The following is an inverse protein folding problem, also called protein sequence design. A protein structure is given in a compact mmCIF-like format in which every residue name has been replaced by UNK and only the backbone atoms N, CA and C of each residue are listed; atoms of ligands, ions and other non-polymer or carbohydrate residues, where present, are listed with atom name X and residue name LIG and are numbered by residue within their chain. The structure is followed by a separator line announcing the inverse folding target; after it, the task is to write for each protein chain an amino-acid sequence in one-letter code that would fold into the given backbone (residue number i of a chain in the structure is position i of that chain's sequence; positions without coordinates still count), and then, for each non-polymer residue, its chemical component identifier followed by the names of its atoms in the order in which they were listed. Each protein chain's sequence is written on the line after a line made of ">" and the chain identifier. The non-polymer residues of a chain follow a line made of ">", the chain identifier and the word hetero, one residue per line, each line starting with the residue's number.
data_IF_153361167395
#
_entry.id   IF_153361167395
#
_cell.length_a   1.000
_cell.length_b   1.000
_cell.length_c   1.000
_cell.angle_alpha   90.00
_cell.angle_beta   90.00
_cell.angle_gamma   90.00
#
_symmetry.space_group_name_H-M   'P 1'
#
loop_
_entity.id
_entity.type
_entity.pdbx_description
1 polymer ?
#
# COMPACT_ATOMS: atom_id res chain seq x y z
N UNK A 1 6.88 1.14 -1.37
CA UNK A 1 6.75 2.39 -1.95
C UNK A 1 6.11 3.28 -0.98
N UNK A 2 6.08 4.60 -0.35
CA UNK A 2 5.12 5.54 0.43
C UNK A 2 5.06 6.36 -0.49
N UNK A 3 3.51 7.08 -0.42
CA UNK A 3 2.48 7.63 -1.27
C UNK A 3 2.15 8.82 -0.12
N UNK A 4 2.63 9.85 0.27
CA UNK A 4 2.48 10.88 1.27
C UNK A 4 1.81 12.30 0.56
N UNK A 5 0.64 12.81 1.30
CA UNK A 5 0.22 14.35 0.63
C UNK A 5 -1.01 14.56 1.95
N UNK A 6 -1.49 15.58 2.39
CA UNK A 6 -2.71 15.44 2.43
C UNK A 6 -4.16 15.68 2.25
N UNK A 7 -5.22 15.35 2.77
CA UNK A 7 -6.41 14.96 1.75
C UNK A 7 -6.59 15.84 0.72
N UNK A 8 -7.57 15.36 -0.18
CA UNK A 8 -7.45 16.32 -1.60
C UNK A 8 -6.37 16.50 -2.74
N UNK A 9 -5.20 15.81 -1.89
CA UNK A 9 -3.59 16.16 -2.61
C UNK A 9 -3.89 15.04 -4.07
N UNK A 10 -4.67 14.33 -4.27
CA UNK A 10 -4.78 13.24 -6.01
C UNK A 10 -3.84 11.87 -5.65
N UNK A 11 -4.03 11.61 -3.96
CA UNK A 11 -3.13 10.23 -3.84
C UNK A 11 -3.89 8.81 -4.30
N UNK A 12 -5.17 9.37 -3.80
CA UNK A 12 -6.05 7.89 -4.73
C UNK A 12 -6.11 7.94 -6.20
N UNK A 13 -6.21 8.86 -6.78
CA UNK A 13 -5.82 8.97 -8.05
C UNK A 13 -4.99 8.59 -8.99
N UNK A 14 -3.55 8.83 -8.08
CA UNK A 14 -2.06 8.33 -8.70
C UNK A 14 -2.11 7.22 -7.96
N UNK A 15 -2.97 6.08 -7.76
CA UNK A 15 -2.54 5.12 -6.64
C UNK A 15 -3.48 4.24 -7.85
N UNK A 16 -4.84 4.38 -8.30
CA UNK A 16 -5.54 3.95 -9.44
C UNK A 16 -4.88 3.55 -10.55
N UNK A 17 -4.30 5.06 -11.08
CA UNK A 17 -3.39 5.00 -12.44
C UNK A 17 -1.87 3.78 -12.23
N UNK A 18 -1.60 4.09 -11.19
CA UNK A 18 -0.36 2.97 -10.49
C UNK A 18 -0.74 1.44 -10.89
N UNK A 19 -2.28 1.42 -9.71
CA UNK A 19 -2.64 -0.14 -10.17
C UNK A 19 -2.77 -0.42 -11.52
N UNK A 20 -3.29 0.48 -12.72
CA UNK A 20 -3.58 0.06 -13.61
C UNK A 20 -2.98 -0.12 -14.44
N UNK A 21 -1.63 0.69 -14.64
CA UNK A 21 -0.37 0.33 -14.64
C UNK A 21 1.07 -0.44 -14.14
N UNK A 22 0.52 -1.57 -13.51
CA UNK A 22 1.55 -1.94 -12.61
C UNK A 22 1.91 -3.30 -13.30
N UNK A 23 1.45 -3.69 -14.35
CA UNK A 23 2.37 -4.27 -15.29
C UNK A 23 3.58 -4.41 -16.53
N UNK A 24 3.50 -2.51 -16.59
CA UNK A 24 4.56 -2.01 -16.72
C UNK A 24 5.56 -1.49 -16.26
N UNK A 25 5.02 -0.84 -14.77
CA UNK A 25 5.93 -0.46 -13.60
C UNK A 25 7.09 -1.37 -12.57
N UNK A 26 6.37 -2.66 -12.63
CA UNK A 26 6.79 -3.18 -11.83
C UNK A 26 7.40 -4.52 -12.54
N UNK A 27 8.47 -4.77 -12.67
CA UNK A 27 8.71 -6.28 -12.56
C UNK A 27 9.57 -6.78 -11.52
N UNK A 28 9.28 -8.65 -11.28
CA UNK A 28 8.52 -8.89 -11.75
C UNK A 28 7.36 -8.50 -11.73
N UNK A 29 6.00 -8.77 -12.89
CA UNK A 29 4.90 -8.52 -12.54
C UNK A 29 3.88 -8.78 -11.31
N UNK A 30 3.21 -8.39 -10.63
CA UNK A 30 2.38 -8.73 -9.67
C UNK A 30 1.06 -9.68 -9.91
N UNK A 31 1.20 -10.77 -10.07
CA UNK A 31 0.59 -12.31 -10.02
C UNK A 31 -1.10 -12.01 -9.17
N UNK A 32 -1.19 -10.85 -8.02
CA UNK A 32 -2.00 -10.70 -7.28
C UNK A 32 -1.96 -9.12 -6.76
N UNK A 33 -3.21 -8.62 -5.69
CA UNK A 33 -2.84 -6.91 -5.55
C UNK A 33 -3.69 -7.16 -4.49
N UNK A 34 -3.77 -6.93 -3.28
CA UNK A 34 -4.08 -7.17 -2.24
C UNK A 34 -4.25 -5.50 -1.39
N UNK A 35 -5.54 -4.37 -1.65
CA UNK A 35 -5.98 -3.46 -1.26
C UNK A 35 -6.81 -3.41 0.06
N UNK A 36 -6.00 -2.72 0.80
CA UNK A 36 -6.32 -2.89 2.37
C UNK A 36 -6.38 -1.16 2.51
N UNK A 37 -8.04 -1.01 3.25
CA UNK A 37 -8.34 0.62 3.54
C UNK A 37 -8.86 0.65 4.80
N UNK A 38 -8.81 1.67 5.79
CA UNK A 38 -8.77 1.74 6.60
C UNK A 38 -10.89 2.86 6.67
N UNK A 39 -11.32 3.42 5.59
CA UNK A 39 -12.25 4.05 5.32
C UNK A 39 -12.48 3.59 3.98
N UNK A 40 -14.43 3.37 3.44
CA UNK A 40 -14.71 2.85 2.49
C UNK A 40 -14.93 3.97 1.83
N UNK A 41 -14.37 4.37 0.25
CA UNK A 41 -14.11 4.79 -0.64
C UNK A 41 -14.66 4.61 -2.07
N UNK A 42 -15.16 5.51 -2.85
CA UNK A 42 -15.54 5.39 -3.88
C UNK A 42 -14.86 4.55 -5.05
N UNK A 43 -13.46 4.17 -4.60
CA UNK A 43 -12.13 3.48 -5.45
C UNK A 43 -12.71 2.36 -5.02
N UNK A 44 -12.70 1.51 -3.83
CA UNK A 44 -12.26 0.47 -3.96
C UNK A 44 -13.63 -0.38 -4.75
N UNK A 45 -15.35 -0.10 -5.05
CA UNK A 45 -15.82 -0.89 -6.14
C UNK A 45 -15.04 -1.29 -7.25
N UNK A 46 -14.62 0.27 -7.86
CA UNK A 46 -13.83 0.14 -8.60
C UNK A 46 -12.36 -0.69 -8.83
N UNK A 47 -11.82 -0.77 -7.79
CA UNK A 47 -10.80 -1.81 -7.90
C UNK A 47 -11.15 -3.22 -7.85
N UNK A 48 -12.44 -3.46 -7.12
CA UNK A 48 -12.72 -4.81 -6.78
C UNK A 48 -13.48 -5.12 -8.35
N UNK A 49 -13.88 -4.57 -9.06
CA UNK A 49 -14.28 -5.16 -10.41
C UNK A 49 -13.53 -4.78 -11.52
N UNK A 50 -12.24 -4.18 -11.15
CA UNK A 50 -10.96 -4.84 -12.06
C UNK A 50 -10.28 -5.79 -11.55
N UNK A 51 -10.52 -6.65 -10.92
CA UNK A 51 -9.84 -8.40 -10.14
C UNK A 51 -9.46 -7.63 -8.99
N UNK A 52 -9.15 -6.72 -8.38
CA UNK A 52 -8.38 -6.64 -7.24
C UNK A 52 -8.95 -6.68 -6.15
N UNK A 53 -8.06 -7.55 -4.90
CA UNK A 53 -8.92 -7.93 -3.90
C UNK A 53 -8.99 -7.00 -3.10
N UNK A 54 -9.86 -6.61 -1.72
CA UNK A 54 -10.05 -5.84 -1.11
C UNK A 54 -9.49 -6.57 0.34
N UNK A 55 -9.78 -5.61 1.36
CA UNK A 55 -9.79 -6.04 2.33
C UNK A 55 -9.73 -4.40 3.43
N UNK A 56 -10.90 -4.36 4.50
CA UNK A 56 -10.80 -3.72 5.47
C UNK A 56 -10.04 -3.59 6.83
N UNK A 57 -9.44 -2.51 6.46
CA UNK A 57 -8.74 -2.81 7.72
C UNK A 57 -7.14 -3.54 7.73
N UNK A 58 -6.28 -3.46 8.39
CA UNK A 58 -5.00 -4.01 8.47
C UNK A 58 -4.57 -5.24 8.27
N UNK A 59 -4.40 -5.93 7.08
CA UNK A 59 -4.70 -8.00 6.45
C UNK A 59 -3.27 -8.22 8.01
N UNK A 60 -4.11 -9.08 8.64
CA UNK A 60 -2.91 -10.62 9.32
C UNK A 60 -2.09 -11.21 8.37
N UNK A 61 -1.56 -11.34 9.18
CA UNK A 61 0.06 -12.26 7.67
C UNK A 61 -0.69 -13.60 6.93
N UNK A 62 -1.87 -14.23 7.72
CA UNK A 62 -2.33 -15.46 7.72
C UNK A 62 -2.86 -15.32 5.78
N UNK A 63 -3.58 -14.45 5.86
CA UNK A 63 -4.44 -13.66 4.59
C UNK A 63 -3.27 -13.00 3.81
N UNK A 64 -2.22 -12.50 3.64
CA UNK A 64 -1.48 -12.02 2.98
C UNK A 64 -0.04 -13.33 2.44
N UNK A 65 -0.49 -14.57 3.18
CA UNK A 65 0.16 -15.35 2.84
C UNK A 65 -0.56 -16.45 1.68
N UNK A 66 -2.12 -16.38 1.63
CA UNK A 66 -2.50 -16.97 0.99
C UNK A 66 -3.25 -15.93 -0.79
N UNK A 67 -2.79 -14.92 -1.03
CA UNK A 67 -2.10 -14.41 -2.09
C UNK A 67 -0.79 -15.31 -3.09
N UNK A 68 -1.07 -15.30 -4.57
CA UNK A 68 -0.19 -15.56 -5.25
C UNK A 68 1.38 -14.58 -5.21
N UNK A 69 2.09 -15.00 -5.35
CA UNK A 69 3.46 -14.28 -5.33
C UNK A 69 4.13 -14.29 -6.84
N UNK A 70 4.67 -13.24 -7.25
CA UNK A 70 4.77 -11.60 -6.73
C UNK A 70 3.30 -10.76 -6.02
N UNK A 71 3.71 -10.71 -4.80
CA UNK A 71 2.41 -9.70 -4.40
C UNK A 71 1.74 -8.29 -4.41
N UNK A 72 1.40 -7.49 -4.90
CA UNK A 72 1.27 -6.09 -4.25
C UNK A 72 0.55 -5.90 -2.73
N UNK A 73 1.30 -5.55 -1.70
CA UNK A 73 0.15 -5.36 -1.24
C UNK A 73 -0.22 -3.59 -0.84
N UNK A 74 -1.30 -3.53 -0.74
CA UNK A 74 -1.52 -1.66 -0.68
C UNK A 74 -1.88 -1.66 0.94
N UNK A 75 -1.70 -0.57 1.27
CA UNK A 75 -2.51 0.08 2.63
C UNK A 75 -2.48 1.49 2.78
N UNK A 76 -3.78 1.43 2.63
CA UNK A 76 -4.78 2.92 2.34
C UNK A 76 -5.20 3.31 3.63
N UNK A 77 -4.83 4.90 4.18
CA UNK A 77 -4.84 5.43 5.56
C UNK A 77 -5.50 4.34 6.48
N UNK A 78 -4.53 3.38 6.89
CA UNK A 78 -4.61 2.66 7.63
C UNK A 78 -3.39 2.85 8.42
N UNK A 79 -2.71 4.64 8.86
CA UNK A 79 -1.46 4.69 9.83
C UNK A 79 -1.91 4.97 11.08
N UNK A 80 -3.79 5.01 11.77
CA UNK A 80 -3.78 5.05 12.53
C UNK A 80 -3.99 3.38 13.41
N UNK A 81 -4.46 2.83 12.62
CA UNK A 81 -4.95 1.47 13.24
C UNK A 81 -3.78 0.44 12.37
N UNK A 82 -2.60 0.84 12.19
CA UNK A 82 -1.55 0.07 11.82
C UNK A 82 -0.63 -0.30 13.22
N UNK A 83 -0.07 -1.62 14.03
CA UNK A 83 0.99 -1.35 14.61
C UNK A 83 2.29 -0.96 13.95
N UNK A 84 3.24 -0.06 14.43
CA UNK A 84 4.43 0.23 14.25
C UNK A 84 5.59 -0.92 13.80
N UNK A 85 5.53 -2.09 14.71
CA UNK A 85 6.28 -3.49 15.22
C UNK A 85 5.57 -3.86 13.31
N UNK A 86 4.53 -4.22 13.49
CA UNK A 86 3.68 -4.95 12.02
C UNK A 86 4.02 -3.93 11.07
N UNK A 87 3.95 -3.12 10.47
CA UNK A 87 4.33 -1.64 9.82
C UNK A 87 5.91 -2.22 9.54
N UNK A 88 6.74 -2.20 10.49
CA UNK A 88 8.31 -2.11 10.31
C UNK A 88 8.82 -3.35 9.65
N UNK A 89 7.90 -4.29 10.42
CA UNK A 89 8.10 -6.00 9.84
C UNK A 89 7.72 -5.78 8.01
N UNK A 90 6.42 -5.08 7.93
CA UNK A 90 6.04 -5.35 6.60
C UNK A 90 7.11 -4.63 5.49
N UNK A 91 7.72 -3.67 5.80
CA UNK A 91 8.96 -2.80 5.03
C UNK A 91 10.05 -3.00 4.64
N UNK A 92 10.85 -3.80 6.21
CA UNK A 92 12.06 -5.17 6.09
C UNK A 92 11.85 -5.91 5.48
N UNK A 93 12.24 -7.04 6.06
CA UNK A 93 13.34 -8.34 5.45
C UNK A 93 11.57 -9.08 4.93
N UNK A 94 10.47 -8.60 5.48
CA UNK A 94 9.33 -9.64 4.82
C UNK A 94 9.15 -9.48 3.84
N UNK A 95 9.00 -8.13 3.30
CA UNK A 95 9.06 -7.76 1.77
C UNK A 95 9.53 -9.26 0.68
N UNK A 96 11.13 -8.80 0.96
CA UNK A 96 12.77 -9.14 0.04
C UNK A 96 12.27 -10.89 0.15
N UNK A 97 12.01 -11.61 1.35
CA UNK A 97 11.75 -13.06 1.95
C UNK A 97 10.51 -13.41 1.01
N UNK A 98 9.17 -13.06 1.23
CA UNK A 98 7.78 -13.23 1.06
C UNK A 98 7.45 -12.50 -0.67
N UNK A 99 8.57 -12.35 -1.11
CA UNK A 99 8.02 -11.49 -2.76
C UNK A 99 6.94 -10.90 -2.89
N UNK A 100 6.89 -9.65 -2.63
CA UNK A 100 5.89 -8.99 -2.10
C UNK A 100 6.34 -7.60 -2.16
N UNK A 101 5.56 -6.45 -3.13
CA UNK A 101 6.02 -5.00 -3.12
C UNK A 101 4.86 -4.30 -2.27
N UNK A 102 5.20 -3.23 -1.39
CA UNK A 102 4.12 -2.72 -0.65
C UNK A 102 3.88 -0.88 -0.78
N UNK A 103 3.24 -0.66 -1.14
CA UNK A 103 2.25 0.91 -1.10
C UNK A 103 1.82 1.11 -0.31
N UNK A 104 2.53 2.05 0.64
CA UNK A 104 1.63 2.89 1.96
C UNK A 104 1.53 4.14 1.74
N UNK A 105 -0.13 4.19 1.80
CA UNK A 105 -0.42 5.26 1.47
C UNK A 105 -0.79 6.32 3.13
N UNK A 106 -0.39 7.87 3.00
CA UNK A 106 -0.26 8.37 4.56
C UNK A 106 -0.26 9.67 3.97
N UNK A 107 -1.27 10.78 5.08
CA UNK A 107 -1.36 11.74 5.09
C UNK A 107 -0.18 12.58 5.84
N UNK A 108 0.56 11.81 6.94
CA UNK A 108 1.65 12.44 7.62
C UNK A 108 3.12 11.61 7.13
N UNK A 109 3.91 12.18 6.66
CA UNK A 109 5.28 11.50 6.15
C UNK A 109 6.18 11.41 7.83
N UNK A 110 5.89 12.44 8.10
CA UNK A 110 6.79 12.70 9.67
C UNK A 110 6.33 12.11 11.12
N UNK A 111 5.30 11.23 10.93
CA UNK A 111 4.78 10.71 12.14
C UNK A 111 5.94 9.49 12.77
N UNK A 112 5.93 9.10 13.44
CA UNK A 112 6.71 8.34 14.44
C UNK A 112 7.31 7.06 14.34
N UNK A 113 5.40 6.60 14.53
CA UNK A 113 5.34 5.30 13.93
C UNK A 113 5.89 4.42 12.12
N UNK A 114 6.08 5.73 11.66
CA UNK A 114 6.50 4.98 10.40
C UNK A 114 7.93 5.41 9.91
N UNK A 115 8.78 5.69 10.99
CA UNK A 115 9.70 6.21 11.00
C UNK A 115 10.67 5.19 10.11
N UNK A 116 10.73 3.84 10.60
CA UNK A 116 10.97 2.52 9.63
C UNK A 116 10.90 2.09 8.62
N UNK A 117 9.47 2.34 7.89
CA UNK A 117 9.35 2.26 7.19
C UNK A 117 9.51 3.13 5.91
N UNK A 118 9.76 4.61 6.24
CA UNK A 118 10.19 5.84 5.68
C UNK A 118 11.38 5.14 5.46
N UNK A 119 12.58 4.76 6.68
CA UNK A 119 13.73 4.70 6.15
C UNK A 119 14.20 3.66 5.18
N UNK A 120 12.99 2.28 5.23
CA UNK A 120 13.40 1.09 3.98
C UNK A 120 12.55 1.52 3.04
N UNK A 121 11.48 2.26 2.88
CA UNK A 121 10.89 2.86 1.63
C UNK A 121 12.00 3.01 0.32
N UNK A 122 11.57 2.07 -1.03
CA UNK A 122 12.58 1.89 -1.98
C UNK A 122 12.34 3.70 -3.10
N UNK A 123 11.02 3.91 -2.69
CA UNK A 123 10.39 5.00 -2.84
C UNK A 123 9.25 5.67 -2.27
N UNK A 124 9.83 7.09 -2.27
CA UNK A 124 8.92 8.45 -1.40
C UNK A 124 8.48 9.09 -2.45
N UNK A 125 6.92 8.81 -2.95
CA UNK A 125 6.05 10.08 -3.34
C UNK A 125 5.55 11.12 -2.80
N UNK A 126 6.25 12.46 -2.61
CA UNK A 126 5.45 13.47 -1.95
C UNK A 126 4.67 14.35 -2.61
N UNK A 127 3.08 14.82 -2.17
CA UNK A 127 2.52 15.29 -3.29
C UNK A 127 1.81 16.40 -2.06
N UNK A 128 1.31 17.67 -2.36
CA UNK A 128 0.92 19.00 -1.86
C UNK A 128 -0.53 19.19 -2.58
N UNK A 129 -1.74 19.39 -2.26
CA UNK A 129 -2.53 19.99 -2.90
C UNK A 129 -2.24 21.15 -3.38
N UNK A 130 -2.66 21.85 -4.36
CA UNK A 130 -2.95 23.13 -5.35
C UNK A 130 -3.46 24.15 -4.02
#
# INVERSE_FOLDING_TARGET
>A
MIISGPSSSGKSTLLLKFISETSYLIEPKPKSILYCFGEMSNIVPTLQKSGVSVYSGVPPEDLIRKYEKPLLLILDDLLMSIDEKYLSELFTKKSHHQNFAIVFVTQNLFERKIKVARQNAQYIIIMRSP
#
